data_IF_278315467262
#
_entry.id   IF_278315467262
#
_cell.length_a   1.000
_cell.length_b   1.000
_cell.length_c   1.000
_cell.angle_alpha   90.00
_cell.angle_beta   90.00
_cell.angle_gamma   90.00
#
_symmetry.space_group_name_H-M   'P 1'
#
loop_
_entity.id
_entity.type
_entity.pdbx_description
1 polymer ?
#
# COMPACT_ATOMS: atom_id res chain seq x y z
N UNK A 1 2.57 5.30 -2.95
CA UNK A 1 3.34 5.87 -1.91
C UNK A 1 5.13 6.53 -2.71
N UNK A 2 5.85 6.96 -1.73
CA UNK A 2 6.71 7.42 -2.40
C UNK A 2 7.49 7.40 -1.37
N UNK A 3 9.32 7.44 -1.71
CA UNK A 3 10.40 7.81 -0.71
C UNK A 3 10.16 8.81 0.15
N UNK A 4 10.22 9.96 -0.52
CA UNK A 4 9.61 11.41 -0.01
C UNK A 4 8.65 11.68 0.80
N UNK A 5 7.76 11.16 0.92
CA UNK A 5 6.67 11.36 1.63
C UNK A 5 6.69 10.62 3.23
N UNK A 6 7.05 11.34 4.36
CA UNK A 6 6.61 10.62 5.26
C UNK A 6 6.32 9.94 5.25
N UNK A 7 4.66 10.04 6.23
CA UNK A 7 3.75 9.56 6.21
C UNK A 7 3.68 7.51 5.64
N UNK A 8 4.03 8.00 4.29
CA UNK A 8 3.92 7.00 3.68
C UNK A 8 5.31 5.85 3.82
N UNK A 9 6.00 6.47 4.42
CA UNK A 9 7.53 5.84 4.89
C UNK A 9 6.87 4.57 6.60
N UNK A 10 6.13 5.55 6.75
CA UNK A 10 5.80 5.01 8.35
C UNK A 10 4.51 4.22 8.10
N UNK A 11 3.64 3.85 7.42
CA UNK A 11 2.91 3.43 6.45
C UNK A 11 4.08 1.81 6.24
N UNK A 12 4.58 2.18 5.46
CA UNK A 12 5.43 0.88 4.67
C UNK A 12 6.01 -0.02 5.57
N UNK A 13 6.20 0.40 7.10
CA UNK A 13 6.31 -0.88 8.12
C UNK A 13 5.33 -1.53 8.88
N UNK A 14 4.14 -0.62 9.10
CA UNK A 14 3.17 -0.91 9.83
C UNK A 14 2.52 -2.35 8.37
N UNK A 15 2.83 -2.22 7.20
CA UNK A 15 2.36 -2.61 6.19
C UNK A 15 2.98 -4.27 6.70
N UNK A 16 4.64 -3.64 6.49
CA UNK A 16 5.51 -5.00 6.82
C UNK A 16 5.10 -5.74 7.81
N UNK A 17 4.89 -5.26 8.78
CA UNK A 17 4.25 -5.91 9.91
C UNK A 17 3.08 -6.66 9.61
N UNK A 18 2.05 -6.40 9.12
CA UNK A 18 0.95 -6.96 8.33
C UNK A 18 1.08 -7.93 7.92
N UNK A 19 1.79 -7.71 6.74
CA UNK A 19 2.40 -9.12 5.39
C UNK A 19 3.07 -10.01 6.68
N UNK A 20 3.69 -9.75 7.58
CA UNK A 20 4.54 -10.56 8.68
C UNK A 20 3.70 -11.74 9.03
N UNK A 21 2.51 -10.75 9.65
CA UNK A 21 1.65 -11.77 10.15
C UNK A 21 0.84 -12.90 9.51
N UNK A 22 0.29 -12.73 8.09
CA UNK A 22 -0.36 -13.34 6.83
C UNK A 22 0.08 -13.86 6.30
N UNK A 23 -0.14 -15.03 5.60
CA UNK A 23 0.46 -16.02 4.57
C UNK A 23 0.27 -14.88 3.62
N UNK A 24 0.81 -15.48 2.15
CA UNK A 24 0.45 -14.09 0.96
C UNK A 24 -0.88 -14.91 0.37
N UNK A 25 -1.00 -16.48 1.03
CA UNK A 25 -2.33 -17.16 0.35
C UNK A 25 -3.68 -16.06 1.00
N UNK A 26 -3.17 -16.11 2.30
CA UNK A 26 -4.34 -15.50 2.89
C UNK A 26 -5.02 -13.58 2.81
N UNK A 27 -3.35 -12.95 3.00
CA UNK A 27 -3.24 -11.54 2.74
C UNK A 27 -1.97 -11.07 1.63
N UNK A 28 -2.07 -10.20 0.96
CA UNK A 28 -0.82 -10.04 0.19
C UNK A 28 -1.16 -8.56 -0.37
N UNK A 29 -0.13 -7.82 0.58
CA UNK A 29 0.35 -6.30 0.31
C UNK A 29 0.72 -6.03 -0.95
N UNK A 30 0.67 -5.26 -1.99
CA UNK A 30 1.32 -4.83 -3.11
C UNK A 30 1.18 -3.53 -2.79
N UNK A 31 2.66 -2.92 -2.79
CA UNK A 31 3.24 -1.30 -2.88
C UNK A 31 3.15 -1.04 -3.90
N UNK A 32 2.91 0.09 -4.71
CA UNK A 32 2.67 1.09 -5.74
C UNK A 32 3.53 2.51 -5.36
N UNK A 33 4.57 2.47 -6.20
CA UNK A 33 5.91 3.51 -5.71
C UNK A 33 5.91 4.33 -6.80
N UNK A 34 5.60 5.93 -6.60
CA UNK A 34 5.35 6.84 -7.33
C UNK A 34 6.59 7.84 -6.95
N UNK A 35 7.68 6.51 -7.74
CA UNK A 35 8.95 7.70 -7.20
C UNK A 35 10.11 6.76 -7.96
N UNK A 36 11.34 7.36 -8.14
CA UNK A 36 12.49 6.91 -9.09
C UNK A 36 12.71 5.51 -8.79
N UNK A 37 13.15 4.53 -9.68
CA UNK A 37 13.17 2.99 -9.30
C UNK A 37 14.64 2.84 -8.65
N UNK A 38 15.53 3.20 -8.83
CA UNK A 38 16.99 3.21 -7.91
C UNK A 38 16.58 3.71 -6.08
N UNK A 39 15.36 4.67 -5.78
CA UNK A 39 14.98 4.66 -4.97
C UNK A 39 14.05 4.33 -4.01
N UNK A 40 13.23 3.68 -4.48
CA UNK A 40 12.51 2.60 -3.92
C UNK A 40 13.04 1.33 -3.78
N UNK A 41 13.87 0.70 -4.64
CA UNK A 41 15.13 0.10 -4.58
C UNK A 41 15.67 0.02 -2.83
N UNK A 42 16.15 1.00 -3.19
CA UNK A 42 17.34 1.50 -2.12
C UNK A 42 16.85 1.23 -0.44
N UNK A 43 15.55 2.15 -0.64
CA UNK A 43 14.31 2.11 0.84
C UNK A 43 13.75 1.03 1.12
N UNK A 44 13.49 -0.07 0.08
CA UNK A 44 12.87 -1.24 0.47
C UNK A 44 13.88 -2.73 1.25
N UNK A 45 15.18 -1.97 0.02
CA UNK A 45 16.31 -2.70 0.78
C UNK A 45 17.10 -2.62 2.38
N UNK A 46 16.81 -1.19 2.61
CA UNK A 46 17.45 -0.75 3.92
C UNK A 46 16.20 -0.92 4.99
N UNK A 47 15.11 -0.56 4.83
CA UNK A 47 14.13 -0.86 5.63
C UNK A 47 13.35 -2.35 5.71
N UNK A 48 13.97 -3.30 4.99
CA UNK A 48 13.17 -4.67 5.15
C UNK A 48 11.95 -4.92 4.39
N UNK A 49 11.70 -4.20 3.63
CA UNK A 49 10.21 -4.22 2.94
C UNK A 49 10.43 -5.59 2.26
N UNK A 50 9.56 -6.88 2.29
CA UNK A 50 9.65 -7.67 1.14
C UNK A 50 8.23 -7.89 0.73
N UNK A 51 7.08 -7.53 1.03
CA UNK A 51 6.23 -7.22 0.01
C UNK A 51 6.65 -6.37 -1.20
N UNK A 52 5.92 -7.14 -2.39
CA UNK A 52 6.11 -6.95 -3.71
C UNK A 52 6.02 -5.17 -3.53
N UNK A 53 6.88 -4.76 -4.49
CA UNK A 53 7.01 -3.10 -4.54
C UNK A 53 6.95 -3.08 -6.52
N UNK A 54 5.85 -2.10 -7.26
CA UNK A 54 5.89 -2.17 -8.08
C UNK A 54 6.12 -0.29 -8.12
N UNK A 55 7.25 -0.05 -9.54
CA UNK A 55 7.42 0.83 -9.60
C UNK A 55 6.56 1.62 -10.86
N UNK A 56 5.86 2.92 -10.14
CA UNK A 56 5.23 3.60 -11.46
C UNK A 56 5.09 4.88 -11.68
N UNK A 57 4.98 5.81 -12.28
CA UNK A 57 5.12 6.97 -12.73
C UNK A 57 3.56 7.50 -12.75
N UNK A 58 3.43 8.21 -13.98
CA UNK A 58 1.93 8.97 -14.32
C UNK A 58 0.82 7.72 -13.87
N UNK A 59 1.16 6.59 -15.03
CA UNK A 59 0.19 5.37 -14.57
C UNK A 59 -0.28 5.19 -13.32
N UNK A 60 0.61 5.08 -12.47
CA UNK A 60 0.35 4.87 -10.63
C UNK A 60 -0.93 6.20 -10.18
N UNK A 61 -0.55 7.61 -10.78
CA UNK A 61 -1.43 8.19 -10.50
C UNK A 61 -2.69 8.19 -11.20
N UNK A 62 -2.59 7.59 -11.90
CA UNK A 62 -3.71 7.91 -12.92
C UNK A 62 -4.84 6.32 -12.16
N UNK A 63 -4.05 5.04 -12.19
CA UNK A 63 -4.45 3.95 -11.04
C UNK A 63 -5.25 4.24 -9.98
N UNK A 64 -4.57 5.14 -9.10
CA UNK A 64 -4.83 5.52 -7.78
C UNK A 64 -6.34 6.78 -7.89
N UNK A 65 -5.98 7.39 -9.25
CA UNK A 65 -7.32 8.53 -9.36
C UNK A 65 -8.86 7.88 -9.74
N UNK A 66 -8.73 6.43 -10.60
CA UNK A 66 -9.57 5.50 -10.78
C UNK A 66 -10.32 4.89 -9.29
N UNK A 67 -9.31 4.85 -8.21
CA UNK A 67 -9.77 4.20 -7.16
C UNK A 67 -10.28 4.78 -6.07
N UNK A 68 -10.15 6.54 -6.32
CA UNK A 68 -10.91 7.62 -5.65
C UNK A 68 -9.61 8.42 -5.12
N UNK A 69 -8.49 8.15 -5.63
CA UNK A 69 -7.61 9.59 -5.28
C UNK A 69 -8.14 10.44 -6.32
N UNK A 70 -8.17 11.66 -5.64
CA UNK A 70 -9.53 12.45 -6.95
C UNK A 70 -8.21 13.52 -6.61
N UNK A 71 -7.07 14.10 -5.22
CA UNK A 71 -6.24 15.06 -4.95
C UNK A 71 -5.03 14.70 -5.52
N UNK A 72 -5.00 13.74 -5.23
CA UNK A 72 -3.33 12.84 -5.65
C UNK A 72 -2.62 12.43 -4.13
N UNK A 73 -3.69 12.53 -2.90
CA UNK A 73 -2.31 12.64 -1.54
C UNK A 73 -2.08 11.26 -1.41
N UNK A 74 -1.02 11.29 -0.42
CA UNK A 74 -0.34 10.23 -0.40
C UNK A 74 0.03 10.22 1.16
N UNK A 75 0.15 8.75 1.78
CA UNK A 75 -0.38 7.70 0.75
C UNK A 75 -1.84 7.41 0.96
N UNK A 76 -1.71 6.39 0.35
CA UNK A 76 -3.53 5.98 -0.07
C UNK A 76 -3.17 4.82 -0.77
N UNK A 77 -4.19 3.99 0.61
CA UNK A 77 -4.41 2.63 0.91
C UNK A 77 -5.59 2.07 0.52
N UNK A 78 -5.38 0.78 -0.25
CA UNK A 78 -7.06 0.70 -0.97
C UNK A 78 -7.20 -1.11 -0.56
N UNK A 79 -8.22 -1.37 -0.02
CA UNK A 79 -8.41 -3.11 0.04
C UNK A 79 -9.03 -3.81 -0.65
N UNK A 80 -8.56 -4.79 -1.58
CA UNK A 80 -9.43 -5.62 -2.58
C UNK A 80 -9.55 -6.80 -2.00
N UNK A 81 -11.03 -7.45 -2.23
CA UNK A 81 -11.45 -8.35 -1.37
C UNK A 81 -10.88 -9.75 -2.28
N UNK A 82 -11.92 -10.90 -2.02
CA UNK A 82 -11.33 -12.50 -2.58
C UNK A 82 -11.49 -12.50 -4.04
N UNK A 83 -12.80 -11.45 -4.26
CA UNK A 83 -13.67 -11.88 -5.63
C UNK A 83 -12.86 -10.56 -6.32
N UNK A 84 -11.56 -9.89 -5.96
CA UNK A 84 -10.92 -9.12 -6.83
C UNK A 84 -11.98 -7.56 -6.65
N UNK A 85 -12.54 -7.12 -5.68
CA UNK A 85 -13.37 -5.87 -5.95
C UNK A 85 -13.06 -5.05 -5.04
N UNK A 86 -12.82 -3.53 -5.41
CA UNK A 86 -12.39 -2.92 -4.48
C UNK A 86 -13.32 -2.79 -3.81
N UNK A 87 -13.44 -2.86 -2.29
CA UNK A 87 -13.82 -2.84 -1.37
C UNK A 87 -13.87 -1.43 -0.19
N UNK A 88 -12.75 -0.99 0.20
CA UNK A 88 -12.21 0.05 1.10
C UNK A 88 -11.30 0.82 0.64
N UNK A 89 -11.17 2.09 1.36
CA UNK A 89 -9.70 2.69 0.93
C UNK A 89 -9.64 3.99 2.04
N UNK A 90 -8.55 3.92 2.59
CA UNK A 90 -8.20 5.08 3.11
C UNK A 90 -6.98 6.48 2.76
N UNK A 91 -7.26 7.72 3.01
CA UNK A 91 -6.42 8.82 2.20
C UNK A 91 -5.80 8.77 3.27
N UNK A 92 -4.16 8.79 3.76
CA UNK A 92 -3.31 9.37 4.01
C UNK A 92 -3.04 8.46 4.97
N UNK A 93 -1.77 7.96 6.10
CA UNK A 93 -1.55 7.72 7.40
C UNK A 93 -2.76 7.31 7.63
N UNK A 94 -2.38 5.54 8.04
CA UNK A 94 -3.95 4.97 8.90
C UNK A 94 -3.34 4.93 10.22
N UNK A 95 -4.25 4.85 10.83
CA UNK A 95 -4.03 4.50 12.29
C UNK A 95 -3.71 3.07 12.33
N UNK A 96 -3.27 2.61 13.06
CA UNK A 96 -3.31 0.61 13.64
C UNK A 96 -5.10 0.06 13.22
N UNK A 97 -5.47 0.70 13.61
CA UNK A 97 -7.31 0.25 13.50
C UNK A 97 -7.84 0.34 12.53
N UNK A 98 -7.52 1.50 11.45
CA UNK A 98 -8.22 1.73 10.41
C UNK A 98 -7.32 0.23 9.17
N UNK A 99 -5.94 -0.01 9.60
CA UNK A 99 -5.15 -0.77 8.93
C UNK A 99 -5.94 -2.13 8.64
N UNK A 100 -6.30 -2.45 10.08
CA UNK A 100 -7.07 -3.66 10.56
C UNK A 100 -8.48 -3.67 10.13
N UNK A 101 -8.80 -2.86 10.11
CA UNK A 101 -10.27 -2.71 9.21
C UNK A 101 -10.16 -3.09 7.92
N UNK A 102 -9.27 -2.50 6.93
CA UNK A 102 -8.62 -2.44 5.62
C UNK A 102 -8.22 -4.24 5.09
N UNK A 103 -7.44 -4.88 6.69
CA UNK A 103 -6.96 -5.67 6.05
C UNK A 103 -8.00 -7.44 6.65
N UNK A 104 -9.20 -6.72 7.06
CA UNK A 104 -10.26 -7.76 7.64
C UNK A 104 -11.12 -7.66 6.04
N UNK A 105 -11.29 -6.71 5.79
CA UNK A 105 -11.94 -6.86 4.58
C UNK A 105 -10.84 -7.87 3.03
N UNK A 106 -9.97 -7.41 2.96
CA UNK A 106 -9.16 -8.51 2.52
C UNK A 106 -8.99 -10.01 2.43
N UNK A 107 -9.23 -10.38 3.87
CA UNK A 107 -9.03 -11.57 4.65
C UNK A 107 -10.41 -12.03 4.68
N UNK A 108 -12.02 -11.44 4.04
CA UNK A 108 -12.87 -12.12 4.25
C UNK A 108 -13.11 -13.37 3.15
N UNK A 109 -13.56 -14.47 3.59
CA UNK A 109 -14.05 -15.51 2.46
C UNK A 109 -14.59 -15.12 1.28
#
# INVERSE_FOLDING_TARGET
WATWCVPCREETRMLAALQGRHSADELTVLGIGIDQSDKLERFTREHGIDYPVFVAGREGVELARKLGNLRDELPYTVAIDRNGLFARQHLGKPAPQDLEALAAIALRP
#
